data_IF_327310656952
#
_entry.id   IF_327310656952
#
_cell.length_a   1.000
_cell.length_b   1.000
_cell.length_c   1.000
_cell.angle_alpha   90.00
_cell.angle_beta   90.00
_cell.angle_gamma   90.00
#
_symmetry.space_group_name_H-M   'P 1'
#
loop_
_entity.id
_entity.type
_entity.pdbx_description
1 polymer ?
#
# COMPACT_ATOMS: atom_id res chain seq x y z
N UNK A 1 15.94 23.66 15.02
CA UNK A 1 14.38 23.11 14.55
C UNK A 1 13.95 23.12 13.71
N UNK A 2 12.94 21.94 12.69
CA UNK A 2 12.39 21.72 11.74
C UNK A 2 12.99 21.01 10.46
N UNK A 3 13.60 19.82 11.09
CA UNK A 3 14.00 18.99 9.71
C UNK A 3 12.67 17.95 9.12
N UNK A 4 12.04 18.67 8.35
CA UNK A 4 11.36 18.40 7.17
C UNK A 4 10.41 16.97 7.36
N UNK A 5 9.33 16.82 8.01
CA UNK A 5 8.14 15.90 7.20
C UNK A 5 8.24 15.79 5.88
N UNK A 6 8.80 15.46 4.94
CA UNK A 6 8.51 15.20 3.75
C UNK A 6 9.24 13.52 3.18
N UNK A 7 9.16 12.99 4.16
CA UNK A 7 10.06 11.81 4.26
C UNK A 7 9.15 11.12 3.86
N UNK A 8 8.07 11.00 4.41
CA UNK A 8 6.16 10.03 4.48
C UNK A 8 5.78 10.09 2.63
N UNK A 9 5.94 11.06 1.53
CA UNK A 9 5.72 10.71 0.52
C UNK A 9 6.25 9.75 -0.27
N UNK A 10 7.47 9.68 0.11
CA UNK A 10 8.36 8.20 -1.12
C UNK A 10 7.63 7.07 -0.83
N UNK A 11 6.83 6.53 -0.29
CA UNK A 11 6.41 5.03 -0.25
C UNK A 11 6.28 4.20 -1.58
N UNK A 12 4.98 5.48 -2.16
CA UNK A 12 5.05 5.09 -3.62
C UNK A 12 5.49 5.41 -4.75
N UNK A 13 5.91 4.90 -5.98
CA UNK A 13 6.91 4.67 -6.99
C UNK A 13 6.40 3.54 -8.19
N UNK A 14 5.82 4.28 -9.04
CA UNK A 14 5.90 3.00 -10.17
C UNK A 14 6.88 3.46 -11.42
N UNK A 15 7.02 2.27 -12.26
CA UNK A 15 6.79 1.00 -11.50
C UNK A 15 7.18 0.61 -10.62
N UNK A 16 6.46 -0.20 -9.80
CA UNK A 16 6.52 -1.68 -8.42
C UNK A 16 6.02 -2.51 -9.22
N UNK A 17 6.38 -3.80 -8.69
CA UNK A 17 5.56 -4.93 -8.54
C UNK A 17 4.95 -5.22 -7.38
N UNK A 18 3.68 -5.84 -7.64
CA UNK A 18 2.84 -6.11 -6.30
C UNK A 18 3.36 -6.54 -5.13
N UNK A 19 4.72 -7.01 -5.04
CA UNK A 19 5.22 -7.71 -3.71
C UNK A 19 5.75 -6.40 -3.45
N UNK A 20 6.32 -5.15 -4.44
CA UNK A 20 6.87 -3.99 -3.53
C UNK A 20 6.00 -3.10 -2.80
N UNK A 21 4.75 -3.04 -3.95
CA UNK A 21 3.87 -2.38 -3.16
C UNK A 21 3.43 -2.69 -2.05
N UNK A 22 3.04 -4.15 -1.44
CA UNK A 22 3.04 -4.55 -0.18
C UNK A 22 3.70 -4.02 0.92
N UNK A 23 4.88 -4.65 0.53
CA UNK A 23 5.89 -4.35 1.57
C UNK A 23 5.87 -2.92 1.92
N UNK A 24 6.15 -2.23 0.67
CA UNK A 24 6.85 -0.32 1.03
C UNK A 24 5.51 0.17 2.02
N UNK A 25 3.89 -0.30 1.36
CA UNK A 25 2.62 0.07 2.04
C UNK A 25 2.64 -0.40 3.14
N UNK A 26 3.16 -1.56 3.77
CA UNK A 26 3.07 -2.30 5.01
C UNK A 26 4.13 -1.52 5.52
N UNK A 27 5.37 -1.47 5.40
CA UNK A 27 6.30 -0.49 6.51
C UNK A 27 5.34 0.46 6.87
N UNK A 28 5.16 1.69 5.42
CA UNK A 28 4.45 2.61 5.98
C UNK A 28 3.59 3.01 7.22
N UNK A 29 2.62 2.22 6.56
CA UNK A 29 1.31 2.05 7.83
C UNK A 29 2.04 2.03 9.01
N UNK A 30 3.18 0.94 9.04
CA UNK A 30 3.32 0.68 10.54
C UNK A 30 4.12 1.72 11.31
N UNK A 31 4.60 3.08 10.51
CA UNK A 31 5.38 3.82 10.65
C UNK A 31 4.37 4.96 10.87
N UNK A 32 3.15 4.89 10.56
CA UNK A 32 1.94 5.63 10.96
C UNK A 32 0.72 5.40 11.77
N UNK A 33 1.83 3.87 12.67
CA UNK A 33 1.09 3.64 13.66
C UNK A 33 -0.23 2.39 13.51
N UNK A 34 -0.31 1.85 12.10
CA UNK A 34 -1.51 1.18 11.97
C UNK A 34 -0.98 0.05 12.35
N UNK A 35 -1.54 -0.79 12.99
CA UNK A 35 -1.14 -2.17 13.63
C UNK A 35 -1.30 -3.29 12.65
N UNK A 36 -0.21 -4.03 12.48
CA UNK A 36 -0.80 -5.08 10.85
C UNK A 36 -0.45 -4.63 9.82
N UNK A 37 0.25 -2.93 9.74
CA UNK A 37 0.15 -2.88 8.31
C UNK A 37 0.56 -3.63 7.18
N UNK A 38 0.86 -4.61 7.06
CA UNK A 38 1.87 -5.48 6.03
C UNK A 38 0.17 -6.31 5.68
N UNK A 39 -0.52 -6.99 6.65
CA UNK A 39 -1.78 -7.13 6.18
C UNK A 39 -2.66 -6.85 5.92
N UNK A 40 -2.83 -5.15 6.16
CA UNK A 40 -3.64 -4.42 5.60
C UNK A 40 -3.48 -4.17 4.25
N UNK A 41 -1.76 -3.78 4.06
CA UNK A 41 -1.79 -3.45 2.61
C UNK A 41 -1.95 -4.60 1.71
N UNK A 42 -2.02 -5.59 2.35
CA UNK A 42 -2.08 -7.07 1.51
C UNK A 42 -3.55 -6.92 1.30
N UNK A 43 -4.68 -6.85 1.71
CA UNK A 43 -6.13 -6.99 1.59
C UNK A 43 -6.43 -6.03 1.06
N UNK A 44 -5.53 -4.32 0.88
CA UNK A 44 -6.06 -3.07 0.43
C UNK A 44 -5.75 -3.67 -1.14
N UNK A 45 -4.62 -4.56 -1.61
CA UNK A 45 -4.49 -4.73 -2.44
C UNK A 45 -5.26 -6.09 -3.54
N UNK A 46 -5.73 -6.61 -2.61
CA UNK A 46 -6.89 -7.71 -3.30
C UNK A 46 -8.30 -6.72 -3.09
N UNK A 47 -8.34 -5.77 -2.59
CA UNK A 47 -9.52 -4.97 -2.71
C UNK A 47 -9.38 -4.04 -4.11
N UNK A 48 -8.53 -3.71 -4.45
CA UNK A 48 -8.08 -2.40 -5.84
C UNK A 48 -8.10 -3.50 -6.72
N UNK A 49 -7.12 -4.43 -6.67
CA UNK A 49 -7.00 -5.23 -8.23
C UNK A 49 -7.90 -6.79 -8.39
N UNK A 50 -9.39 -6.65 -7.37
CA UNK A 50 -10.76 -7.24 -7.14
C UNK A 50 -10.71 -8.54 -7.58
N UNK A 51 -9.02 -9.01 -6.81
CA UNK A 51 -8.91 -10.58 -6.74
C UNK A 51 -8.36 -11.22 -5.36
N UNK A 52 -8.47 -12.59 -5.48
CA UNK A 52 -8.53 -13.13 -4.33
C UNK A 52 -7.05 -13.46 -4.15
N UNK A 53 -6.45 -13.85 -2.43
CA UNK A 53 -5.37 -14.11 -2.09
C UNK A 53 -4.73 -14.71 -2.51
N UNK A 54 -4.91 -16.10 -3.65
CA UNK A 54 -4.31 -17.16 -4.45
C UNK A 54 -3.58 -16.33 -5.72
N UNK A 55 -4.74 -15.27 -6.16
CA UNK A 55 -4.33 -14.92 -7.72
C UNK A 55 -3.32 -14.09 -7.44
N UNK A 56 -3.67 -13.15 -6.18
CA UNK A 56 -2.44 -12.03 -5.88
C UNK A 56 -1.09 -12.85 -5.56
N UNK A 57 -1.06 -13.43 -4.91
CA UNK A 57 0.44 -14.57 -4.39
C UNK A 57 1.27 -14.93 -6.03
N UNK A 58 0.37 -15.61 -6.77
CA UNK A 58 0.18 -15.36 -8.47
C UNK A 58 1.05 -14.78 -9.01
N UNK A 59 0.32 -13.44 -9.03
CA UNK A 59 0.59 -12.24 -9.68
C UNK A 59 1.81 -11.38 -8.85
N UNK A 60 3.02 -11.74 -7.62
CA UNK A 60 3.27 -10.84 -6.63
C UNK A 60 4.42 -10.46 -7.23
N UNK A 61 5.02 -10.77 -8.57
CA UNK A 61 5.92 -10.35 -9.31
C UNK A 61 5.54 -9.78 -10.35
N UNK A 62 4.32 -9.91 -10.53
CA UNK A 62 4.01 -8.45 -11.44
C UNK A 62 3.89 -7.64 -11.25
N UNK A 63 3.78 -6.64 -12.22
CA UNK A 63 3.36 -5.07 -12.00
C UNK A 63 2.70 -4.09 -11.66
N UNK A 64 2.51 -3.54 -10.91
CA UNK A 64 1.18 -2.86 -10.58
C UNK A 64 0.70 -2.25 -11.39
N UNK A 65 -0.94 -2.67 -11.81
CA UNK A 65 -0.80 -1.43 -13.62
C UNK A 65 -0.97 -0.36 -12.79
N UNK A 66 -0.68 0.95 -13.70
CA UNK A 66 -0.70 2.27 -13.30
C UNK A 66 -2.32 2.63 -13.15
N UNK A 67 -3.03 2.17 -14.14
CA UNK A 67 -4.59 2.89 -13.51
C UNK A 67 -5.50 2.23 -12.39
N UNK A 68 -4.78 1.13 -11.81
CA UNK A 68 -4.92 0.75 -10.33
C UNK A 68 -3.98 1.51 -9.12
N UNK A 69 -3.08 2.29 -9.26
CA UNK A 69 -1.62 2.61 -8.63
C UNK A 69 -1.99 4.07 -8.07
N UNK A 70 -2.85 4.94 -8.73
CA UNK A 70 -3.95 6.20 -8.03
C UNK A 70 -4.87 6.03 -6.60
N UNK A 71 -5.66 4.70 -7.14
CA UNK A 71 -6.30 3.87 -6.30
C UNK A 71 -5.83 3.59 -5.50
N UNK A 72 -4.93 2.61 -5.53
CA UNK A 72 -3.91 2.14 -4.25
C UNK A 72 -3.22 2.86 -3.52
N UNK A 73 -2.88 4.43 -4.01
CA UNK A 73 -1.84 5.59 -3.20
C UNK A 73 -2.97 5.62 -2.22
N UNK A 74 -4.46 6.11 -2.64
CA UNK A 74 -4.61 7.37 -2.27
C UNK A 74 -5.72 5.82 -0.56
N UNK A 75 -5.95 5.00 -0.92
CA UNK A 75 -6.62 3.64 -0.21
C UNK A 75 -4.89 3.79 0.96
N UNK A 76 -4.20 3.24 0.70
CA UNK A 76 -2.99 3.14 1.72
C UNK A 76 -2.74 4.49 2.58
N UNK A 77 -2.89 6.00 1.75
CA UNK A 77 -2.53 7.47 2.39
C UNK A 77 -4.09 7.00 3.78
N UNK A 78 -5.18 6.91 2.84
CA UNK A 78 -6.59 7.03 3.98
C UNK A 78 -6.74 6.18 5.08
N UNK A 79 -5.80 4.92 5.07
CA UNK A 79 -5.99 3.90 5.80
C UNK A 79 -4.89 3.94 7.22
N UNK A 80 -3.22 5.10 6.29
CA UNK A 80 -2.72 5.87 7.38
C UNK A 80 -3.29 6.96 8.50
N UNK A 81 -4.36 7.48 7.76
CA UNK A 81 -4.34 9.06 8.38
C UNK A 81 -5.93 8.37 9.48
N UNK A 82 -5.44 6.85 9.55
CA UNK A 82 -6.75 6.48 11.45
C UNK A 82 -8.05 6.57 10.98
N UNK A 83 -9.05 6.68 9.05
CA UNK A 83 -10.62 6.40 9.34
C UNK A 83 -10.52 4.93 9.64
N UNK A 84 -10.79 4.49 10.69
CA UNK A 84 -11.54 3.16 10.87
C UNK A 84 -12.19 2.79 9.37
N UNK A 85 -11.73 1.79 8.77
CA UNK A 85 -13.02 0.54 8.01
C UNK A 85 -13.19 -0.34 8.80
N UNK A 86 -14.42 0.11 9.16
CA UNK A 86 -15.58 -0.76 9.56
C UNK A 86 -15.90 -1.74 8.87
#
# INVERSE_FOLDING_TARGET
MGQETKADERWYELPMTLRQACVKAGSWLKANGVEDGRSHAERLLLHVLEMDRAALLLAWNELLPPDKGEEWQALVCRRATGEPLQ
#
